data_IF_612346850311
#
_entry.id   IF_612346850311
#
_cell.length_a   1.000
_cell.length_b   1.000
_cell.length_c   1.000
_cell.angle_alpha   90.00
_cell.angle_beta   90.00
_cell.angle_gamma   90.00
#
_symmetry.space_group_name_H-M   'P 1'
#
loop_
_entity.id
_entity.type
_entity.pdbx_description
1 polymer ?
#
# COMPACT_ATOMS: atom_id res chain seq x y z
N UNK A 1 -12.31 -6.12 6.45
CA UNK A 1 -10.81 -5.87 5.86
C UNK A 1 -11.13 -4.52 6.36
N UNK A 2 -11.61 -3.28 5.68
CA UNK A 2 -11.22 -1.94 5.89
C UNK A 2 -11.30 -1.60 6.85
N UNK A 3 -11.94 -2.44 8.34
CA UNK A 3 -11.72 -2.06 9.84
C UNK A 3 -10.60 -2.60 10.36
N UNK A 4 -10.00 -3.80 9.95
CA UNK A 4 -9.04 -4.33 10.33
C UNK A 4 -7.57 -3.42 10.14
N UNK A 5 -7.76 -3.10 8.65
CA UNK A 5 -6.94 -1.99 8.19
C UNK A 5 -6.39 -0.41 9.18
N UNK A 6 -7.93 -0.43 9.54
CA UNK A 6 -8.02 1.35 10.01
C UNK A 6 -7.54 0.96 11.51
N UNK A 7 -7.99 -0.24 11.89
CA UNK A 7 -7.45 -0.31 13.41
C UNK A 7 -6.00 -0.58 13.13
N UNK A 8 -5.24 -1.04 12.52
CA UNK A 8 -3.71 -1.34 12.31
C UNK A 8 -3.22 0.21 11.97
N UNK A 9 -3.96 1.07 11.22
CA UNK A 9 -3.61 2.52 10.51
C UNK A 9 -3.88 3.24 12.44
N UNK A 10 -4.48 3.51 12.81
CA UNK A 10 -4.83 3.76 13.92
C UNK A 10 -4.02 3.89 15.20
N UNK A 11 -3.90 2.14 15.14
CA UNK A 11 -2.27 1.90 16.51
C UNK A 11 -1.20 2.13 15.74
N UNK A 12 -0.96 2.68 14.43
CA UNK A 12 0.83 3.18 14.25
C UNK A 12 0.42 4.86 14.23
N UNK A 13 -0.18 5.03 14.34
CA UNK A 13 -0.74 6.77 14.60
C UNK A 13 -0.01 7.51 15.82
N UNK A 14 1.06 8.17 15.51
CA UNK A 14 1.38 8.86 16.82
C UNK A 14 0.16 9.62 17.62
N UNK A 15 0.15 9.77 18.92
CA UNK A 15 -0.53 10.44 19.84
C UNK A 15 -0.96 12.53 19.21
N UNK A 16 -2.05 12.57 18.96
CA UNK A 16 -2.52 13.73 18.11
C UNK A 16 -3.01 13.50 16.53
N UNK A 17 -2.36 12.48 16.25
CA UNK A 17 -2.63 12.29 14.86
C UNK A 17 -4.18 11.47 14.57
N UNK A 18 -5.14 12.04 14.15
CA UNK A 18 -6.69 11.78 13.56
C UNK A 18 -6.01 10.69 12.94
N UNK A 19 -6.67 9.68 12.52
CA UNK A 19 -6.98 8.60 11.03
C UNK A 19 -8.28 8.69 10.72
N UNK A 20 -8.90 9.30 9.77
CA UNK A 20 -9.78 8.75 8.95
C UNK A 20 -9.81 7.87 8.11
N UNK A 21 -10.45 6.22 7.88
CA UNK A 21 -10.02 5.57 7.10
C UNK A 21 -11.65 5.94 6.06
N UNK A 22 -11.71 5.43 4.79
CA UNK A 22 -12.69 5.53 4.19
C UNK A 22 -12.12 4.33 3.12
N UNK A 23 -13.45 3.93 2.47
CA UNK A 23 -13.58 2.69 1.21
C UNK A 23 -14.06 3.84 0.12
N UNK A 24 -13.72 3.39 -1.01
CA UNK A 24 -14.54 3.45 -2.59
C UNK A 24 -16.16 2.99 -2.35
N UNK A 25 -17.41 3.80 -2.84
CA UNK A 25 -18.64 3.90 -2.84
C UNK A 25 -18.49 2.57 -4.34
N UNK A 26 -17.11 2.11 -5.27
CA UNK A 26 -17.89 1.34 -6.20
C UNK A 26 -16.38 0.76 -6.27
N UNK A 27 -15.72 0.07 -7.40
CA UNK A 27 -14.89 -0.84 -7.66
C UNK A 27 -14.94 -2.32 -6.94
N UNK A 28 -13.74 -3.11 -7.54
CA UNK A 28 -13.53 -4.68 -7.22
C UNK A 28 -13.66 -4.57 -5.54
N UNK A 29 -14.48 -5.71 -5.28
CA UNK A 29 -14.31 -6.12 -3.47
C UNK A 29 -12.83 -6.06 -3.26
N UNK A 30 -12.08 -6.55 -3.76
CA UNK A 30 -10.55 -7.05 -3.67
C UNK A 30 -9.23 -6.54 -4.82
N UNK A 31 -8.07 -6.34 -4.39
CA UNK A 31 -7.59 -5.70 -6.10
C UNK A 31 -6.39 -6.90 -5.68
N UNK A 32 -6.43 -7.83 -7.11
CA UNK A 32 -5.31 -9.03 -7.24
C UNK A 32 -5.25 -8.96 -8.59
N UNK A 33 -4.48 -8.05 -9.15
CA UNK A 33 -3.98 -7.67 -10.24
C UNK A 33 -4.17 -6.18 -11.15
N UNK A 34 -3.80 -6.33 -12.58
CA UNK A 34 -3.79 -5.23 -12.90
C UNK A 34 -5.40 -4.73 -13.79
N UNK A 35 -6.06 -5.74 -13.96
CA UNK A 35 -7.74 -5.59 -13.83
C UNK A 35 -8.42 -4.87 -13.10
N UNK A 36 -8.40 -5.73 -11.72
CA UNK A 36 -8.76 -4.86 -10.67
C UNK A 36 -8.23 -3.89 -10.12
N UNK A 37 -6.90 -3.73 -10.25
CA UNK A 37 -6.21 -2.19 -10.10
C UNK A 37 -6.57 -0.55 -10.96
N UNK A 38 -7.46 -1.30 -12.39
CA UNK A 38 -7.58 -0.04 -13.07
C UNK A 38 -8.80 0.36 -12.78
N UNK A 39 -9.83 -0.77 -12.43
CA UNK A 39 -11.31 -0.26 -11.78
C UNK A 39 -11.52 0.19 -10.22
N UNK A 40 -10.21 -0.01 -9.37
CA UNK A 40 -10.47 0.80 -8.12
C UNK A 40 -9.94 2.25 -7.94
N UNK A 41 -9.22 2.27 -9.06
CA UNK A 41 -8.75 3.91 -9.39
C UNK A 41 -9.52 4.71 -9.42
N UNK A 42 -10.68 4.46 -9.95
CA UNK A 42 -11.22 5.86 -10.05
C UNK A 42 -12.18 6.33 -8.75
N UNK A 43 -12.51 4.65 -8.29
CA UNK A 43 -13.29 4.87 -6.59
C UNK A 43 -12.22 5.75 -5.62
N UNK A 44 -11.46 5.22 -5.51
CA UNK A 44 -10.01 5.73 -4.80
C UNK A 44 -9.56 7.18 -5.18
N UNK A 45 -9.74 7.99 -6.03
CA UNK A 45 -9.13 9.28 -6.50
C UNK A 45 -10.44 9.94 -6.25
N UNK A 46 -12.06 9.35 -6.34
CA UNK A 46 -12.80 10.22 -5.52
C UNK A 46 -12.89 10.60 -4.30
N UNK A 47 -12.14 9.27 -2.94
CA UNK A 47 -12.13 9.96 -1.61
C UNK A 47 -10.60 10.52 -1.51
N UNK A 48 -9.60 10.53 -2.35
CA UNK A 48 -8.94 11.64 -2.38
C UNK A 48 -9.54 13.21 -2.45
N UNK A 49 -10.07 13.55 -3.71
CA UNK A 49 -10.64 14.32 -4.01
C UNK A 49 -11.71 14.86 -2.54
N UNK A 50 -12.16 13.88 -2.09
CA UNK A 50 -12.86 14.45 -0.97
C UNK A 50 -12.47 15.08 0.30
N UNK A 51 -11.23 14.16 1.12
CA UNK A 51 -10.28 14.26 1.62
C UNK A 51 -9.36 15.94 1.61
N UNK A 52 -9.30 15.98 0.08
CA UNK A 52 -8.16 17.44 -0.14
C UNK A 52 -9.29 18.64 -0.26
N UNK A 53 -10.35 18.12 -0.05
CA UNK A 53 -11.48 19.21 0.03
C UNK A 53 -12.10 19.46 1.86
N UNK A 54 -11.73 18.37 2.24
CA UNK A 54 -12.00 18.53 4.09
C UNK A 54 -10.91 19.08 4.52
N UNK A 55 -9.60 19.05 3.86
CA UNK A 55 -8.34 19.67 4.68
C UNK A 55 -7.81 18.62 5.71
N UNK A 56 -7.19 17.43 4.63
CA UNK A 56 -6.42 16.44 5.64
C UNK A 56 -5.14 17.07 5.50
N UNK A 57 -4.23 16.22 6.06
CA UNK A 57 -2.92 16.87 6.09
C UNK A 57 -1.70 15.96 5.07
N UNK A 58 -2.29 14.48 5.23
CA UNK A 58 -1.49 13.33 3.89
C UNK A 58 -2.68 12.06 3.56
N UNK A 59 -2.04 11.24 2.94
CA UNK A 59 -2.74 10.42 2.50
C UNK A 59 -2.14 9.03 2.53
N UNK A 60 -2.59 7.95 2.88
CA UNK A 60 -2.17 7.13 2.39
C UNK A 60 -3.68 5.83 1.93
N UNK A 61 -2.37 4.95 0.81
CA UNK A 61 -3.45 4.45 -0.13
C UNK A 61 -2.98 2.89 0.71
N UNK A 62 -3.89 2.03 0.90
CA UNK A 62 -3.85 1.19 1.28
C UNK A 62 -4.13 -0.14 0.69
N UNK A 63 -3.46 -0.26 0.00
CA UNK A 63 -3.40 -1.24 -1.46
C UNK A 63 -1.70 -1.58 -1.01
N UNK A 64 -1.50 -2.85 -1.83
CA UNK A 64 -0.21 -3.43 -1.53
C UNK A 64 0.74 -2.92 -2.93
N UNK A 65 -0.08 -2.71 -3.99
CA UNK A 65 0.05 -2.54 -5.06
C UNK A 65 0.63 -1.50 -5.80
N UNK A 66 0.10 -0.58 -4.38
CA UNK A 66 0.64 1.10 -5.18
C UNK A 66 -1.11 1.63 -5.70
N UNK A 67 -1.76 0.95 -6.09
CA UNK A 67 -2.74 1.40 -7.27
C UNK A 67 -3.27 2.78 -7.10
N UNK A 68 -3.31 3.26 -8.74
CA UNK A 68 -3.25 4.57 -8.58
C UNK A 68 -2.20 5.57 -7.93
N UNK A 69 -1.32 5.45 -7.28
CA UNK A 69 -0.61 6.41 -6.35
C UNK A 69 -0.11 7.39 -7.57
N UNK A 70 0.35 7.34 -8.66
CA UNK A 70 1.10 8.82 -9.35
C UNK A 70 -0.69 9.21 -9.44
N UNK A 71 -1.47 8.78 -9.83
CA UNK A 71 -3.02 9.41 -10.17
C UNK A 71 -3.20 10.51 -9.56
N UNK A 72 -3.18 9.57 -7.47
CA UNK A 72 -3.57 10.56 -6.36
C UNK A 72 -2.74 11.58 -6.42
N UNK A 73 -1.07 11.48 -6.71
CA UNK A 73 -0.08 12.25 -6.46
C UNK A 73 -0.43 13.51 -7.01
N UNK A 74 -1.00 13.15 -8.41
CA UNK A 74 -1.58 14.34 -9.26
C UNK A 74 -2.50 15.50 -9.07
N UNK A 75 -3.49 14.84 -8.33
CA UNK A 75 -4.14 15.40 -7.61
C UNK A 75 -4.78 15.60 -6.65
N UNK A 76 -3.83 15.51 -5.07
CA UNK A 76 -3.75 15.62 -3.95
C UNK A 76 -2.63 17.18 -3.73
N UNK A 77 -2.72 17.71 -2.61
CA UNK A 77 -1.48 18.86 -2.29
C UNK A 77 -1.23 18.24 -1.34
N UNK A 78 -1.68 17.56 -0.50
CA UNK A 78 -1.30 16.53 0.33
C UNK A 78 -0.42 15.40 0.08
N UNK A 79 0.54 15.26 0.84
CA UNK A 79 1.78 13.96 0.61
C UNK A 79 0.82 12.78 0.37
N UNK A 80 1.02 11.99 -0.41
CA UNK A 80 0.13 10.95 -0.76
C UNK A 80 1.52 9.61 -0.72
N UNK A 81 1.34 8.47 0.02
CA UNK A 81 2.49 7.07 0.61
C UNK A 81 1.27 6.62 0.22
N UNK A 82 1.80 5.47 -0.56
CA UNK A 82 1.57 4.42 -1.07
C UNK A 82 2.13 3.66 0.03
N UNK A 83 1.52 2.04 0.82
CA UNK A 83 1.64 1.12 1.67
C UNK A 83 3.04 0.34 1.59
N UNK A 84 3.16 -0.06 0.01
CA UNK A 84 3.88 -0.72 -0.77
C UNK A 84 5.18 -0.10 -0.63
N UNK A 85 5.55 0.95 -1.44
CA UNK A 85 6.62 1.96 -1.18
C UNK A 85 7.24 2.28 0.41
N UNK A 86 6.36 2.59 1.25
CA UNK A 86 6.81 2.63 2.28
C UNK A 86 7.19 1.41 3.36
N UNK A 87 6.66 0.44 3.19
CA UNK A 87 7.37 -1.06 3.68
C UNK A 87 8.71 -0.95 2.74
N UNK A 88 8.84 -0.97 1.47
CA UNK A 88 10.24 -1.14 1.02
C UNK A 88 11.09 -0.14 1.30
N UNK A 89 10.61 1.37 1.68
CA UNK A 89 11.71 2.45 2.51
C UNK A 89 12.36 1.83 3.77
N UNK A 90 11.33 1.43 4.89
CA UNK A 90 10.81 0.42 5.93
C UNK A 90 12.36 -0.20 6.27
N UNK A 91 11.99 -1.73 5.13
CA UNK A 91 12.79 -2.95 5.19
C UNK A 91 14.38 -2.37 4.31
N UNK A 92 14.58 -1.08 3.35
CA UNK A 92 15.81 -1.10 3.37
C UNK A 92 16.19 0.02 4.21
N UNK A 93 16.08 0.34 5.41
CA UNK A 93 16.85 0.67 6.30
C UNK A 93 17.09 -0.04 7.73
N UNK A 94 16.49 -1.56 7.87
CA UNK A 94 16.22 -2.01 9.20
C UNK A 94 17.46 -3.64 8.25
N UNK A 95 17.50 -3.88 6.89
CA UNK A 95 18.00 -4.97 6.77
C UNK A 95 18.47 -4.49 5.41
N UNK A 96 19.81 -5.55 4.81
CA UNK A 96 20.18 -5.52 3.42
C UNK A 96 19.66 -5.68 2.28
N UNK A 97 18.76 -7.02 2.42
CA UNK A 97 17.85 -7.43 1.60
C UNK A 97 16.62 -8.15 2.45
N UNK A 98 15.52 -8.22 1.53
CA UNK A 98 14.67 -8.83 1.70
C UNK A 98 13.51 -9.22 0.55
N UNK A 99 12.90 -9.92 0.89
CA UNK A 99 11.89 -10.69 0.32
C UNK A 99 10.36 -10.31 0.96
N UNK A 100 9.61 -10.56 -0.44
CA UNK A 100 7.91 -10.11 -0.35
C UNK A 100 7.31 -11.11 -0.65
N UNK A 101 6.44 -11.42 0.46
CA UNK A 101 5.03 -12.51 0.71
C UNK A 101 4.04 -11.94 0.27
N UNK A 102 3.06 -12.07 -0.96
CA UNK A 102 2.07 -11.62 -0.93
C UNK A 102 1.27 -12.72 -1.73
N UNK A 103 -0.25 -12.26 -1.86
CA UNK A 103 -1.39 -12.96 -1.49
C UNK A 103 -1.48 -14.12 -2.72
N UNK A 104 -1.00 -13.18 -4.03
CA UNK A 104 -1.89 -13.75 -5.12
C UNK A 104 -0.45 -13.85 -6.39
N UNK A 105 -0.09 -14.61 -7.41
CA UNK A 105 1.06 -14.99 -7.81
C UNK A 105 0.72 -14.33 -9.36
N UNK A 106 -0.39 -13.29 -9.71
CA UNK A 106 -0.75 -12.05 -10.50
C UNK A 106 -0.68 -11.00 -10.03
N UNK A 107 -0.34 -10.76 -8.87
CA UNK A 107 0.32 -9.67 -7.86
C UNK A 107 1.74 -9.49 -8.10
N UNK A 108 2.48 -10.51 -8.45
CA UNK A 108 3.97 -10.30 -8.09
C UNK A 108 4.61 -9.56 -9.42
N UNK A 109 4.29 -9.53 -10.95
CA UNK A 109 4.66 -8.35 -12.04
C UNK A 109 4.16 -6.72 -11.23
N UNK A 110 2.64 -6.74 -10.77
CA UNK A 110 2.92 -5.16 -10.35
C UNK A 110 4.15 -4.57 -9.42
N UNK A 111 3.91 -5.27 -8.20
CA UNK A 111 5.04 -5.48 -7.13
C UNK A 111 6.68 -5.18 -7.78
N UNK A 112 7.14 -6.27 -8.71
CA UNK A 112 8.14 -6.47 -9.21
C UNK A 112 8.52 -4.80 -10.02
N UNK A 113 7.34 -4.46 -11.03
CA UNK A 113 7.45 -3.43 -11.16
C UNK A 113 7.27 -2.03 -10.48
N UNK A 114 7.17 -1.84 -9.38
CA UNK A 114 7.14 -1.02 -8.31
C UNK A 114 8.38 -1.31 -7.78
N UNK A 115 8.77 -2.14 -7.28
CA UNK A 115 10.55 -2.17 -6.71
C UNK A 115 11.35 -1.86 -7.66
N UNK A 116 10.98 -1.70 -8.77
CA UNK A 116 12.11 -1.35 -9.78
C UNK A 116 12.19 0.21 -10.17
N UNK A 117 10.99 0.68 -10.05
CA UNK A 117 10.17 2.61 -10.50
C UNK A 117 11.01 2.83 -8.86
N UNK A 118 10.20 2.00 -7.60
CA UNK A 118 10.84 2.92 -6.74
C UNK A 118 12.51 2.82 -6.27
N UNK A 119 13.60 1.60 -7.20
CA UNK A 119 14.35 1.57 -6.62
C UNK A 119 14.84 0.64 -5.91
N UNK A 120 14.12 -0.17 -5.59
CA UNK A 120 14.55 -1.84 -4.53
C UNK A 120 14.25 -2.49 -5.36
N UNK A 121 14.67 -2.88 -6.59
CA UNK A 121 14.81 -3.89 -7.11
C UNK A 121 16.17 -5.31 -7.11
N UNK A 122 16.86 -4.23 -6.09
CA UNK A 122 18.24 -5.03 -6.42
C UNK A 122 18.49 -5.94 -4.80
N UNK A 123 17.55 -4.58 -3.56
CA UNK A 123 17.14 -5.00 -2.22
C UNK A 123 16.50 -5.80 -1.86
N UNK A 124 15.40 -6.10 -3.20
CA UNK A 124 14.56 -7.37 -3.41
C UNK A 124 14.79 -8.19 -4.02
N UNK A 125 15.23 -9.52 -2.72
CA UNK A 125 15.47 -10.81 -3.19
C UNK A 125 14.86 -11.35 -4.07
N UNK A 126 13.26 -11.81 -3.68
CA UNK A 126 11.82 -12.41 -4.31
C UNK A 126 11.12 -11.84 -3.91
N UNK A 127 9.99 -11.64 -4.86
CA UNK A 127 8.66 -11.96 -4.89
C UNK A 127 7.72 -13.43 -4.86
N UNK A 128 7.49 -13.38 -3.32
CA UNK A 128 6.74 -14.69 -3.55
C UNK A 128 4.99 -14.43 -3.17
N UNK A 129 4.50 -15.42 -3.75
CA UNK A 129 2.78 -15.09 -3.36
C UNK A 129 2.35 -16.61 -2.70
N UNK A 130 1.47 -16.66 -1.45
CA UNK A 130 1.11 -17.65 -0.83
C UNK A 130 -0.04 -18.44 -1.40
N UNK A 131 -0.28 -18.11 -2.42
CA UNK A 131 -1.47 -18.03 -3.19
C UNK A 131 -2.58 -18.09 -2.35
N UNK A 132 -3.02 -17.17 -1.69
CA UNK A 132 -4.07 -16.99 -0.39
C UNK A 132 -5.42 -15.98 -1.41
N UNK A 133 -6.14 -15.86 -2.01
CA UNK A 133 -7.16 -14.60 -2.32
C UNK A 133 -7.20 -13.94 -1.44
N UNK A 134 -7.27 -13.02 -1.51
CA UNK A 134 -7.40 -11.33 -0.30
C UNK A 134 -8.65 -11.48 0.72
N UNK A 135 -9.76 -11.82 0.18
CA UNK A 135 -10.67 -11.96 0.94
C UNK A 135 -10.56 -13.19 1.94
N UNK A 136 -9.92 -14.25 1.46
CA UNK A 136 -9.33 -15.21 2.33
C UNK A 136 -8.54 -14.96 3.48
N UNK A 137 -7.98 -13.83 3.46
CA UNK A 137 -7.14 -13.19 5.12
C UNK A 137 -8.29 -13.31 6.01
N UNK A 138 -9.58 -12.93 5.74
CA UNK A 138 -10.43 -12.63 6.80
C UNK A 138 -11.28 -14.13 7.07
N UNK A 139 -11.50 -14.97 5.67
CA UNK A 139 -12.39 -15.98 6.05
C UNK A 139 -12.17 -17.27 6.32
N UNK A 140 -11.12 -16.94 6.18
CA UNK A 140 -10.02 -18.26 6.20
C UNK A 140 -8.82 -18.41 6.94
N UNK A 141 -8.89 -17.66 8.20
CA UNK A 141 -7.74 -16.63 8.62
C UNK A 141 -6.53 -17.72 9.02
N UNK A 142 -6.87 -18.74 9.68
CA UNK A 142 -5.83 -19.57 9.88
C UNK A 142 -5.23 -20.32 8.96
N UNK A 143 -6.08 -21.05 8.46
CA UNK A 143 -5.11 -21.52 6.93
C UNK A 143 -4.38 -20.15 5.80
N UNK A 144 -5.09 -19.22 5.59
CA UNK A 144 -4.25 -17.99 5.29
C UNK A 144 -2.81 -18.12 5.98
N UNK A 145 -3.10 -17.70 7.29
CA UNK A 145 -1.63 -17.62 7.99
C UNK A 145 -0.89 -18.64 8.03
N UNK A 146 -1.29 -19.96 7.85
CA UNK A 146 0.22 -21.05 7.47
C UNK A 146 0.35 -21.20 6.50
N UNK A 147 -0.11 -20.78 5.31
CA UNK A 147 0.28 -20.38 3.69
C UNK A 147 1.03 -19.70 3.98
N UNK A 148 1.26 -18.36 4.52
CA UNK A 148 1.95 -17.10 4.94
C UNK A 148 3.26 -17.39 5.35
N UNK A 149 3.58 -17.90 6.72
CA UNK A 149 4.27 -18.39 7.65
C UNK A 149 5.08 -19.65 6.88
N UNK A 150 4.84 -20.49 5.82
CA UNK A 150 5.02 -21.55 4.89
C UNK A 150 6.44 -20.60 3.52
N UNK A 151 5.69 -19.66 3.24
CA UNK A 151 6.06 -18.61 2.22
C UNK A 151 7.30 -17.88 2.89
N UNK A 152 7.38 -17.31 4.33
CA UNK A 152 8.22 -16.73 4.76
C UNK A 152 9.39 -17.24 5.74
N UNK A 153 8.93 -18.87 6.06
CA UNK A 153 10.12 -19.80 6.06
C UNK A 153 11.06 -20.42 5.08
N UNK A 154 10.33 -20.44 3.60
CA UNK A 154 11.15 -21.00 2.43
C UNK A 154 11.79 -19.55 2.20
N UNK A 155 11.97 -18.08 2.38
CA UNK A 155 12.05 -16.89 1.95
C UNK A 155 13.94 -17.42 2.66
N UNK A 156 13.21 -16.94 3.87
CA UNK A 156 14.38 -17.36 4.98
C UNK A 156 15.51 -18.37 4.42
N UNK A 157 14.72 -19.61 4.55
CA UNK A 157 15.68 -20.66 4.23
C UNK A 157 16.72 -20.66 2.96
N UNK A 158 16.04 -20.25 1.57
CA UNK A 158 16.62 -19.88 0.10
C UNK A 158 16.93 -18.34 -0.77
N UNK A 159 16.48 -17.61 0.13
CA UNK A 159 16.11 -16.30 -0.87
C UNK A 159 17.91 -15.45 -0.04
N UNK A 160 18.02 -15.70 1.07
CA UNK A 160 19.57 -15.02 1.47
C UNK A 160 18.97 -13.68 2.14
N UNK A 161 18.31 -13.48 2.50
CA UNK A 161 17.50 -12.15 3.57
C UNK A 161 17.51 -12.44 4.80
N UNK A 162 17.44 -10.89 5.37
CA UNK A 162 17.42 -10.60 6.50
C UNK A 162 16.26 -9.72 7.31
N UNK A 163 15.33 -9.70 6.37
CA UNK A 163 13.96 -9.13 6.88
C UNK A 163 13.26 -9.43 5.94
N UNK A 164 11.73 -9.29 6.05
CA UNK A 164 10.40 -9.96 5.08
C UNK A 164 9.77 -8.55 5.01
N UNK A 165 9.18 -8.29 3.96
CA UNK A 165 8.05 -7.33 3.60
C UNK A 165 6.44 -8.25 3.57
N UNK A 166 5.63 -7.97 4.15
CA UNK A 166 4.37 -8.28 3.50
C UNK A 166 3.47 -7.73 2.83
N UNK A 167 2.91 -8.38 1.97
CA UNK A 167 2.74 -7.47 0.48
C UNK A 167 1.01 -7.86 0.20
N UNK A 168 0.23 -7.17 1.38
CA UNK A 168 -1.10 -6.88 1.05
C UNK A 168 -1.50 -6.29 2.73
N UNK A 169 -2.28 -5.36 1.94
CA UNK A 169 -2.91 -4.05 3.39
C UNK A 169 -3.05 -5.31 4.67
N UNK A 170 -4.06 -6.43 4.27
CA UNK A 170 -4.71 -7.36 4.98
C UNK A 170 -3.92 -8.88 6.10
N UNK A 171 -2.73 -8.06 6.01
CA UNK A 171 -1.63 -9.17 6.33
C UNK A 171 -0.93 -8.07 7.60
N UNK A 172 -1.54 -6.65 7.79
CA UNK A 172 -0.86 -6.25 8.56
C UNK A 172 -0.74 -6.18 10.04
N UNK A 173 -1.95 -7.05 10.58
CA UNK A 173 -1.85 -7.75 12.46
C UNK A 173 -0.82 -9.23 11.87
N UNK A 174 -0.32 -9.44 11.17
CA UNK A 174 0.32 -10.55 11.50
C UNK A 174 1.64 -10.22 11.18
N UNK A 175 2.15 -9.15 11.23
CA UNK A 175 3.79 -8.46 11.06
C UNK A 175 4.21 -8.75 12.44
N UNK A 176 3.86 -8.62 13.66
CA UNK A 176 4.61 -8.87 15.39
C UNK A 176 4.29 -10.15 15.59
N UNK A 177 3.38 -11.09 14.79
CA UNK A 177 3.54 -11.87 15.35
C UNK A 177 4.53 -13.37 14.73
N UNK A 178 4.65 -12.58 12.96
CA UNK A 178 5.78 -13.21 12.29
C UNK A 178 7.01 -12.66 13.06
N UNK A 179 7.42 -11.83 13.10
CA UNK A 179 8.45 -11.42 14.01
C UNK A 179 8.64 -12.11 15.17
N UNK A 180 8.03 -12.45 15.59
CA UNK A 180 8.26 -13.41 17.08
C UNK A 180 8.24 -14.89 16.43
N UNK A 181 7.83 -15.09 15.50
CA UNK A 181 8.24 -16.50 15.06
C UNK A 181 8.96 -16.52 14.54
N UNK A 182 9.64 -15.77 13.90
CA UNK A 182 10.88 -16.07 12.90
C UNK A 182 12.03 -15.19 13.31
N UNK A 183 12.13 -14.42 14.25
CA UNK A 183 12.88 -13.73 15.38
C UNK A 183 14.16 -13.24 14.03
N UNK A 184 13.41 -12.79 13.26
CA UNK A 184 13.51 -11.26 12.06
C UNK A 184 12.53 -10.75 11.69
N UNK A 185 12.98 -9.06 11.60
CA UNK A 185 11.94 -8.17 11.13
C UNK A 185 11.15 -8.93 9.83
N UNK A 186 9.65 -8.49 10.44
CA UNK A 186 8.70 -8.86 9.42
C UNK A 186 7.86 -7.51 8.98
N UNK A 187 7.59 -6.45 8.39
CA UNK A 187 7.14 -5.46 8.26
C UNK A 187 6.23 -5.35 7.35
N UNK A 188 5.10 -4.93 7.40
CA UNK A 188 3.95 -4.40 7.12
C UNK A 188 3.71 -2.94 6.33
N UNK A 189 2.78 -2.79 5.48
CA UNK A 189 2.70 -1.18 4.67
C UNK A 189 2.14 -0.47 5.53
N UNK A 190 1.04 -0.71 6.48
CA UNK A 190 -0.30 0.51 6.74
C UNK A 190 0.61 0.96 7.82
N UNK A 191 1.44 0.52 8.77
CA UNK A 191 2.31 1.44 10.04
C UNK A 191 2.98 2.14 9.45
N UNK A 192 4.03 1.27 8.16
CA UNK A 192 5.02 2.13 7.45
C UNK A 192 4.82 3.37 7.05
N UNK A 193 3.14 3.68 5.90
CA UNK A 193 2.86 4.07 5.74
C UNK A 193 2.10 5.29 6.28
N UNK A 194 1.56 5.12 7.12
CA UNK A 194 1.28 6.19 8.52
C UNK A 194 2.30 6.81 9.14
N UNK A 195 3.08 6.08 9.46
CA UNK A 195 4.20 7.00 9.89
C UNK A 195 5.04 7.84 8.82
N UNK A 196 5.21 7.53 7.93
CA UNK A 196 5.88 8.29 6.77
C UNK A 196 4.89 9.69 6.25
N UNK A 197 3.96 9.29 6.56
CA UNK A 197 2.65 10.27 5.87
C UNK A 197 2.55 11.62 6.93
N UNK A 198 2.41 11.04 8.22
CA UNK A 198 3.01 12.02 9.44
C UNK A 198 3.91 12.60 9.45
N UNK A 199 5.23 11.68 9.13
CA UNK A 199 6.68 12.79 8.96
C UNK A 199 6.35 13.58 8.09
N UNK A 200 6.09 13.27 6.98
CA UNK A 200 5.69 14.49 5.84
C UNK A 200 4.61 16.01 6.09
N UNK A 201 3.75 15.21 6.95
CA UNK A 201 3.10 16.73 7.31
C UNK A 201 3.83 17.34 7.92
N UNK A 202 4.58 16.62 9.28
CA UNK A 202 5.48 17.01 10.44
C UNK A 202 6.28 18.36 9.78
N UNK A 203 7.09 17.98 8.60
CA UNK A 203 8.24 18.45 8.09
C UNK A 203 7.33 19.47 6.87
N UNK A 204 6.18 19.59 6.83
CA UNK A 204 5.59 20.86 6.04
C UNK A 204 5.77 20.67 4.52
N UNK A 205 6.16 19.38 4.13
CA UNK A 205 6.02 18.55 2.66
C UNK A 205 4.75 18.43 2.21
N UNK A 206 4.95 18.69 0.95
CA UNK A 206 3.48 18.85 0.01
C UNK A 206 3.96 18.02 -0.87
N UNK A 207 3.19 17.37 -1.70
CA UNK A 207 3.45 16.58 -3.12
C UNK A 207 3.57 18.15 -4.06
N UNK A 208 4.65 17.92 -5.05
CA UNK A 208 5.50 18.74 -5.63
C UNK A 208 3.73 18.57 -7.12
N UNK A 209 4.14 20.17 -7.37
CA UNK A 209 2.99 20.31 -8.55
C UNK A 209 3.61 21.15 -10.14
N UNK A 210 5.03 20.70 -10.32
CA UNK A 210 5.91 20.39 -11.18
C UNK A 210 6.23 19.48 -11.47
N UNK A 211 6.21 19.20 -13.45
CA UNK A 211 6.47 17.98 -13.85
C UNK A 211 5.80 17.14 -13.91
N UNK A 212 5.83 16.09 -13.62
CA UNK A 212 4.75 14.55 -13.23
C UNK A 212 3.55 14.74 -12.52
N UNK A 213 3.78 15.33 -11.71
CA UNK A 213 2.36 15.64 -10.60
C UNK A 213 1.90 16.91 -10.74
N UNK A 214 1.86 17.55 -11.70
CA UNK A 214 1.44 19.14 -11.73
C UNK A 214 -0.39 18.48 -11.91
N UNK A 215 -0.95 19.47 -11.92
CA UNK A 215 -2.47 19.48 -11.68
C UNK A 215 -2.68 19.51 -13.42
N UNK A 216 -3.63 18.41 -13.12
CA UNK A 216 -4.42 17.78 -14.65
C UNK A 216 -4.94 18.95 -15.66
N UNK A 217 -4.95 18.73 -16.82
CA UNK A 217 -5.05 19.86 -17.12
C UNK A 217 -6.65 19.98 -17.78
N UNK A 218 -7.31 21.12 -17.76
CA UNK A 218 -8.70 20.90 -17.57
C UNK A 218 -9.05 20.15 -18.99
N UNK A 219 -9.97 19.24 -19.38
CA UNK A 219 -10.77 19.36 -20.54
C UNK A 219 -11.97 18.75 -19.93
N UNK A 220 -12.67 18.23 -21.01
CA UNK A 220 -13.71 17.43 -20.80
C UNK A 220 -13.99 15.58 -20.84
N UNK A 221 -14.27 15.40 -19.99
CA UNK A 221 -14.16 13.98 -19.40
C UNK A 221 -16.25 13.57 -20.18
N UNK A 222 -15.96 12.27 -20.87
CA UNK A 222 -17.64 11.70 -21.24
C UNK A 222 -18.19 10.91 -20.98
N UNK A 223 -19.30 10.43 -20.94
CA UNK A 223 -20.21 9.12 -19.93
C UNK A 223 -20.59 9.04 -18.35
N UNK A 224 -19.54 8.28 -17.91
CA UNK A 224 -19.64 7.64 -16.62
C UNK A 224 -18.21 8.76 -15.96
N UNK A 225 -17.32 8.98 -16.34
CA UNK A 225 -15.92 9.79 -16.04
C UNK A 225 -15.93 11.09 -16.23
N UNK A 226 -17.40 11.78 -16.59
CA UNK A 226 -17.59 13.37 -16.43
C UNK A 226 -17.48 14.32 -15.10
N UNK A 227 -18.06 13.16 -13.93
CA UNK A 227 -17.84 13.58 -12.82
C UNK A 227 -16.36 13.42 -11.78
N UNK A 228 -15.55 13.33 -12.99
CA UNK A 228 -14.13 12.88 -12.71
C UNK A 228 -13.12 14.41 -13.29
N UNK A 229 -13.82 14.97 -14.33
CA UNK A 229 -13.32 15.93 -15.16
C UNK A 229 -12.28 16.78 -14.06
N UNK A 230 -11.35 17.38 -14.60
CA UNK A 230 -10.33 18.60 -13.51
C UNK A 230 -11.35 19.73 -13.69
N UNK A 231 -11.33 20.73 -12.69
CA UNK A 231 -11.80 21.75 -12.81
C UNK A 231 -11.23 22.75 -13.55
N UNK A 232 -11.71 23.67 -14.35
CA UNK A 232 -11.26 24.60 -15.23
C UNK A 232 -10.36 26.18 -13.97
#
# INVERSE_FOLDING_TARGET
MTQGIAAAAKTAAPPGVEVVASEAEFGPASIEGYYDGAFAVPGMLARILEAERAGVDAHVIACFDDTGLDAARSVARAPVVGIGEAAYHAASMIGIRFSVITTMARSIAVIQDNLTRYGFAQRCARVRAAEVPVLSLETHREAAQERIGREIEQALAGDGVDCIVLGCAGMADLAERFSKRFQVPVIEGIGAGVVFAVALATLGLKTSKAGGYAVPVPKTYSGIFSRFAPPD
#
